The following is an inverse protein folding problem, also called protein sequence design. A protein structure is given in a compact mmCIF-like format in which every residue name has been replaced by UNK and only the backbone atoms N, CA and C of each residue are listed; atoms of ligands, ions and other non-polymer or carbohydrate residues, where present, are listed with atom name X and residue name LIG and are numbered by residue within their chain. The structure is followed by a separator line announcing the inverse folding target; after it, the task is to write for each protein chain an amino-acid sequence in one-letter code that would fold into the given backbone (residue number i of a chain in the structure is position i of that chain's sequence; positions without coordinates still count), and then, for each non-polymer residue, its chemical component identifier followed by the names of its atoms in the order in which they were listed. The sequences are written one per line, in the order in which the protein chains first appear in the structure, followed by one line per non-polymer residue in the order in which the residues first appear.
data_IF_055627551983
#
_entry.id   IF_055627551983
#
_cell.length_a   1.000
_cell.length_b   1.000
_cell.length_c   1.000
_cell.angle_alpha   90.00
_cell.angle_beta   90.00
_cell.angle_gamma   90.00
#
_symmetry.space_group_name_H-M   'P 1'
#
loop_
_entity.id
_entity.type
_entity.pdbx_description
1 polymer ?
#
# COMPACT_ATOMS: atom_id res chain seq x y z
N UNK A 1 -0.31 -10.09 16.75
CA UNK A 1 -0.25 -9.85 15.33
C UNK A 1 -1.82 -9.82 14.81
N UNK A 2 -2.74 -9.09 14.39
CA UNK A 2 -4.01 -9.64 13.89
C UNK A 2 -3.67 -9.88 12.18
N UNK A 3 -4.17 -10.59 11.61
CA UNK A 3 -4.91 -11.43 10.35
C UNK A 3 -6.13 -10.75 10.00
N UNK A 4 -5.81 -10.66 8.78
CA UNK A 4 -7.31 -9.71 8.13
C UNK A 4 -6.79 -9.45 6.74
N UNK A 5 -7.67 -8.70 5.86
CA UNK A 5 -7.53 -8.48 4.49
C UNK A 5 -7.67 -7.20 3.77
N UNK A 6 -7.51 -6.99 2.79
CA UNK A 6 -8.02 -5.73 2.67
C UNK A 6 -8.98 -5.70 1.41
N UNK A 7 -9.95 -4.60 2.01
CA UNK A 7 -11.57 -4.34 1.60
C UNK A 7 -11.67 -4.00 -0.08
N UNK A 8 -10.41 -4.42 -0.45
CA UNK A 8 -10.82 -3.57 -2.11
C UNK A 8 -10.91 -4.99 -2.76
N UNK A 9 -10.86 -6.13 -2.33
CA UNK A 9 -11.44 -7.55 -2.95
C UNK A 9 -12.38 -7.77 -2.69
N UNK A 10 -13.57 -7.08 -2.15
CA UNK A 10 -14.82 -7.04 -1.96
C UNK A 10 -15.57 -5.70 -2.31
N UNK A 11 -15.42 -5.26 -3.94
CA UNK A 11 -15.21 -4.28 -4.29
C UNK A 11 -16.83 -3.76 -4.93
N UNK A 12 -17.64 -4.40 -4.43
CA UNK A 12 -19.51 -4.35 -4.72
C UNK A 12 -19.80 -4.42 -3.23
N UNK A 13 -19.48 -4.81 -1.83
CA UNK A 13 -19.96 -4.97 -1.06
C UNK A 13 -19.80 -3.37 -0.36
N UNK A 14 -20.72 -3.17 0.70
CA UNK A 14 -20.31 -2.06 1.77
C UNK A 14 -20.02 -2.26 2.96
N UNK A 15 -19.00 -1.15 3.17
CA UNK A 15 -18.38 -1.31 4.45
C UNK A 15 -18.78 -2.32 5.61
N UNK A 16 -20.08 -2.49 6.14
CA UNK A 16 -20.55 -3.05 7.09
C UNK A 16 -20.73 -4.58 6.67
N UNK A 17 -20.40 -5.21 5.35
CA UNK A 17 -21.13 -5.99 4.49
C UNK A 17 -19.52 -6.48 4.41
N UNK A 18 -18.57 -5.91 4.62
CA UNK A 18 -16.99 -5.71 4.53
C UNK A 18 -16.57 -6.84 6.14
N UNK A 19 -16.68 -5.69 6.62
CA UNK A 19 -17.19 -6.09 8.27
C UNK A 19 -17.73 -7.40 8.61
N UNK A 20 -18.91 -7.52 8.17
CA UNK A 20 -19.67 -9.17 8.46
C UNK A 20 -18.81 -10.24 7.98
N UNK A 21 -18.11 -9.83 6.35
CA UNK A 21 -17.40 -10.95 5.78
C UNK A 21 -16.05 -11.48 6.37
N UNK A 22 -15.51 -10.19 7.42
CA UNK A 22 -14.28 -10.56 7.82
C UNK A 22 -14.55 -11.46 8.98
N UNK A 23 -15.96 -10.89 9.90
CA UNK A 23 -16.29 -11.40 11.23
C UNK A 23 -15.99 -13.17 10.84
N UNK A 24 -17.45 -13.57 10.04
CA UNK A 24 -17.79 -14.57 9.91
C UNK A 24 -16.69 -15.35 9.19
N UNK A 25 -15.46 -15.17 8.82
CA UNK A 25 -14.61 -15.88 8.32
C UNK A 25 -13.20 -15.84 9.17
N UNK A 26 -13.39 -15.48 10.28
CA UNK A 26 -13.07 -15.48 11.59
C UNK A 26 -11.37 -14.18 11.86
N UNK A 27 -11.58 -13.44 10.61
CA UNK A 27 -10.63 -12.38 10.60
C UNK A 27 -10.90 -11.20 11.46
N UNK A 28 -9.82 -10.68 12.32
CA UNK A 28 -9.73 -9.79 13.31
C UNK A 28 -9.46 -8.44 13.12
N UNK A 29 -8.77 -7.86 11.60
CA UNK A 29 -8.85 -6.55 11.14
C UNK A 29 -9.42 -6.66 9.73
N UNK A 30 -9.46 -5.15 9.43
CA UNK A 30 -9.99 -4.95 7.54
C UNK A 30 -8.65 -4.13 7.05
N UNK A 31 -7.59 -3.86 6.28
CA UNK A 31 -7.23 -2.64 5.83
C UNK A 31 -8.41 -2.32 4.56
N UNK A 32 -8.95 -0.93 4.83
CA UNK A 32 -9.75 -0.64 4.71
C UNK A 32 -9.74 0.46 3.10
N UNK A 33 -10.29 -0.03 2.09
CA UNK A 33 -9.93 1.07 1.28
C UNK A 33 -10.57 2.56 0.95
N UNK A 34 -10.05 3.94 0.81
CA UNK A 34 -10.75 5.09 1.08
C UNK A 34 -9.78 6.18 -0.33
N UNK A 35 -10.63 4.99 -1.32
CA UNK A 35 -10.03 5.74 -2.74
C UNK A 35 -11.24 7.06 -2.85
N UNK A 36 -10.91 7.96 -3.61
CA UNK A 36 -11.63 8.97 -3.77
C UNK A 36 -12.82 8.78 -4.82
N UNK A 37 -14.27 8.84 -5.01
CA UNK A 37 -15.18 8.30 -5.58
C UNK A 37 -15.25 8.44 -7.04
N UNK A 38 -13.87 8.13 -7.50
CA UNK A 38 -14.04 8.20 -9.31
C UNK A 38 -13.82 7.47 -9.55
N UNK A 39 -13.96 6.89 -11.51
CA UNK A 39 -13.64 5.75 -11.70
C UNK A 39 -12.57 5.68 -11.97
N UNK A 40 -11.86 4.58 -11.84
CA UNK A 40 -10.35 4.21 -12.40
C UNK A 40 -10.14 2.96 -12.81
N UNK A 41 -8.75 3.02 -13.77
CA UNK A 41 -8.80 2.14 -14.77
C UNK A 41 -8.05 0.95 -14.40
N UNK A 42 -7.80 1.09 -13.04
CA UNK A 42 -6.76 0.10 -12.40
C UNK A 42 -7.72 -1.13 -11.55
N UNK A 43 -7.69 -2.13 -11.98
CA UNK A 43 -8.52 -3.02 -10.72
C UNK A 43 -8.37 -3.24 -9.44
N UNK A 44 -9.22 -3.11 -8.39
CA UNK A 44 -8.70 -2.19 -6.87
C UNK A 44 -8.76 -0.75 -6.65
N UNK A 45 -8.50 0.10 -7.50
CA UNK A 45 -8.71 1.53 -7.79
C UNK A 45 -9.63 1.95 -7.71
N UNK A 46 -10.44 3.22 -6.78
CA UNK A 46 -11.27 3.86 -6.77
C UNK A 46 -12.18 2.97 -5.90
N UNK A 47 -12.31 2.03 -5.28
CA UNK A 47 -12.85 1.05 -4.76
C UNK A 47 -12.47 2.05 -3.10
N UNK A 48 -14.12 1.81 -2.69
CA UNK A 48 -14.57 3.19 -1.01
C UNK A 48 -15.76 2.77 -0.15
N UNK A 49 -14.67 1.81 0.90
CA UNK A 49 -15.73 1.38 1.68
C UNK A 49 -15.86 2.51 3.10
N UNK A 50 -14.92 3.52 3.19
CA UNK A 50 -15.18 4.97 3.74
C UNK A 50 -14.65 5.97 3.16
N UNK A 51 -15.46 6.68 2.83
CA UNK A 51 -15.51 7.65 1.91
C UNK A 51 -15.08 9.19 2.83
N UNK A 52 -13.73 9.77 2.57
CA UNK A 52 -12.94 10.62 3.87
C UNK A 52 -13.85 11.58 3.90
N UNK A 53 -13.87 11.98 2.12
CA UNK A 53 -14.77 13.41 1.89
C UNK A 53 -16.05 13.66 2.20
N UNK A 54 -16.79 12.60 2.93
CA UNK A 54 -17.64 12.65 3.47
C UNK A 54 -18.30 12.34 4.79
N UNK A 55 -17.30 12.22 5.77
CA UNK A 55 -17.29 11.45 6.83
C UNK A 55 -18.25 12.71 7.62
N UNK A 56 -18.96 12.30 8.74
CA UNK A 56 -19.30 12.89 9.96
C UNK A 56 -19.28 12.20 10.95
N UNK A 57 -19.55 13.23 12.40
CA UNK A 57 -19.69 12.43 13.50
C UNK A 57 -20.56 11.40 13.36
N UNK A 58 -21.54 11.16 12.59
CA UNK A 58 -22.80 10.19 12.47
C UNK A 58 -22.22 8.97 11.96
N UNK A 59 -21.42 8.97 11.14
CA UNK A 59 -20.49 7.84 10.57
C UNK A 59 -19.71 7.52 10.83
N UNK A 60 -18.65 8.63 11.83
CA UNK A 60 -17.75 8.30 12.43
C UNK A 60 -18.18 6.91 13.43
N UNK A 61 -19.15 7.65 14.34
CA UNK A 61 -19.78 6.74 15.32
C UNK A 61 -20.45 5.10 14.48
N UNK A 62 -21.28 5.24 13.99
CA UNK A 62 -21.65 4.07 12.90
C UNK A 62 -20.56 3.30 12.75
N UNK A 63 -19.59 3.46 12.00
CA UNK A 63 -18.36 2.65 11.74
C UNK A 63 -17.47 2.33 12.99
N UNK A 64 -17.32 2.98 14.18
CA UNK A 64 -16.70 2.31 15.66
C UNK A 64 -18.10 1.63 16.36
N UNK A 65 -19.04 1.57 16.05
CA UNK A 65 -20.40 0.13 16.48
C UNK A 65 -20.07 -0.78 15.30
N UNK A 66 -20.22 -0.50 14.59
CA UNK A 66 -20.27 -1.85 13.27
C UNK A 66 -18.54 -2.69 13.86
N UNK A 67 -17.55 -1.93 13.99
CA UNK A 67 -16.27 -3.02 14.29
C UNK A 67 -16.38 -3.35 15.78
N UNK A 68 -17.02 -2.30 16.57
CA UNK A 68 -17.27 -3.52 17.90
C UNK A 68 -18.21 -4.40 17.80
N UNK A 69 -18.92 -4.29 17.62
CA UNK A 69 -20.35 -5.54 17.70
C UNK A 69 -19.50 -6.58 16.52
N UNK A 70 -18.95 -6.37 15.45
CA UNK A 70 -18.63 -7.88 15.51
C UNK A 70 -16.86 -8.44 15.65
N UNK A 71 -16.04 -7.24 16.86
CA UNK A 71 -15.03 -7.53 17.31
C UNK A 71 -13.65 -7.56 15.82
N UNK A 72 -14.30 -6.75 15.32
CA UNK A 72 -13.13 -6.45 13.96
C UNK A 72 -12.27 -5.30 13.51
N UNK A 73 -11.49 -5.04 14.01
CA UNK A 73 -10.64 -3.83 13.93
C UNK A 73 -10.14 -3.19 12.65
N UNK A 74 -10.26 -1.79 12.32
CA UNK A 74 -9.24 -1.49 10.72
C UNK A 74 -8.05 -1.33 11.44
N UNK A 75 -7.32 -1.82 10.58
CA UNK A 75 -5.87 -2.22 10.92
C UNK A 75 -5.07 -1.16 10.31
N UNK A 76 -5.77 -0.29 9.10
CA UNK A 76 -5.29 0.76 8.19
C UNK A 76 -6.58 1.66 7.11
N UNK A 77 -6.38 2.39 6.91
CA UNK A 77 -6.86 3.04 5.60
C UNK A 77 -5.97 2.97 4.71
N UNK A 78 -6.23 2.15 3.20
CA UNK A 78 -5.36 2.19 2.32
C UNK A 78 -5.84 2.79 0.85
N UNK A 79 -5.06 3.64 0.96
CA UNK A 79 -5.13 4.54 -0.81
C UNK A 79 -3.64 4.50 -1.44
N UNK A 80 -3.53 3.63 -2.69
CA UNK A 80 -2.17 3.68 -3.29
C UNK A 80 -2.61 4.45 -4.75
N UNK A 81 -2.25 5.80 -4.59
CA UNK A 81 -1.82 6.33 -5.93
C UNK A 81 -0.40 6.43 -6.65
N UNK A 82 0.01 7.31 -7.18
CA UNK A 82 1.37 8.05 -7.81
C UNK A 82 1.16 9.09 -7.21
N UNK A 83 1.91 9.46 -6.29
CA UNK A 83 2.25 10.87 -5.41
C UNK A 83 3.56 11.85 -6.15
N UNK A 84 4.05 10.80 -7.00
CA UNK A 84 5.36 11.56 -7.27
C UNK A 84 4.86 11.85 -9.04
N UNK A 85 3.58 11.30 -9.26
CA UNK A 85 3.41 11.43 -11.06
C UNK A 85 4.06 12.75 -11.46
N UNK A 86 3.99 13.14 -12.86
CA UNK A 86 4.39 14.65 -13.68
C UNK A 86 3.17 15.14 -13.80
N UNK A 87 2.15 14.58 -13.82
CA UNK A 87 1.04 15.36 -13.94
C UNK A 87 0.55 16.00 -12.08
N UNK A 88 0.97 17.33 -12.21
CA UNK A 88 1.22 18.45 -11.04
C UNK A 88 -0.17 18.18 -10.76
N UNK A 89 -1.38 18.33 -11.28
CA UNK A 89 -2.80 18.58 -10.76
C UNK A 89 -3.52 17.50 -10.15
N UNK A 90 -2.53 16.32 -11.07
CA UNK A 90 -3.45 14.70 -10.54
C UNK A 90 -2.29 14.41 -9.26
N UNK A 91 -1.02 14.95 -8.66
CA UNK A 91 0.31 14.51 -7.60
C UNK A 91 -0.62 15.77 -6.72
N UNK A 92 -1.18 17.19 -7.06
CA UNK A 92 -1.68 17.71 -5.77
C UNK A 92 -2.78 16.90 -4.92
N UNK A 93 -4.05 16.60 -6.25
CA UNK A 93 -5.12 15.69 -5.83
C UNK A 93 -4.54 14.64 -4.99
N UNK A 94 -3.75 13.54 -4.97
CA UNK A 94 -3.53 12.80 -4.94
C UNK A 94 -2.61 13.07 -2.94
N UNK A 95 -1.86 13.90 -3.13
CA UNK A 95 -1.38 14.89 -1.65
C UNK A 95 -2.34 14.82 -0.58
N UNK A 96 -3.31 16.20 -1.27
CA UNK A 96 -4.75 16.60 -0.70
C UNK A 96 -5.29 14.94 -0.07
N UNK A 97 -6.01 14.26 -0.69
CA UNK A 97 -6.78 12.64 -0.38
C UNK A 97 -5.54 12.43 0.94
N UNK A 98 -4.57 12.10 0.60
CA UNK A 98 -3.82 11.43 1.55
C UNK A 98 -3.53 12.42 2.77
N UNK A 99 -3.24 13.47 3.01
CA UNK A 99 -3.47 14.31 4.21
C UNK A 99 -4.83 14.44 4.80
N UNK A 100 -5.89 14.09 3.73
CA UNK A 100 -7.09 13.93 4.35
C UNK A 100 -7.16 12.82 4.92
N UNK A 101 -7.09 11.52 4.92
CA UNK A 101 -7.00 10.26 5.38
C UNK A 101 -6.00 10.42 6.86
N UNK A 102 -5.11 11.23 6.85
CA UNK A 102 -4.06 11.04 7.76
C UNK A 102 -4.89 11.42 8.77
N UNK A 103 -5.41 12.88 8.50
CA UNK A 103 -6.48 14.04 9.56
C UNK A 103 -7.65 12.91 9.85
N UNK A 104 -8.38 11.83 9.42
CA UNK A 104 -9.27 11.13 9.87
C UNK A 104 -8.66 10.12 10.21
N UNK A 105 -7.86 9.38 10.06
CA UNK A 105 -7.49 8.34 10.98
C UNK A 105 -7.59 8.29 12.11
N UNK A 106 -7.10 9.27 13.03
CA UNK A 106 -7.18 9.26 14.25
C UNK A 106 -8.56 9.33 14.77
N UNK A 107 -9.61 9.86 14.02
CA UNK A 107 -10.88 10.28 14.23
C UNK A 107 -11.81 8.49 14.19
N UNK A 108 -10.80 8.19 13.34
CA UNK A 108 -11.20 6.27 13.21
C UNK A 108 -10.85 5.31 13.88
N UNK A 109 -10.09 6.13 14.97
CA UNK A 109 -8.89 4.99 15.89
C UNK A 109 -8.22 4.20 15.18
N UNK A 110 -7.73 4.50 13.82
CA UNK A 110 -6.66 3.58 13.12
C UNK A 110 -5.61 4.41 13.28
N UNK A 111 -4.24 4.16 13.61
CA UNK A 111 -3.02 4.56 13.78
C UNK A 111 -2.24 4.48 12.89
N UNK A 112 -2.74 4.09 11.38
CA UNK A 112 -1.74 3.57 10.09
C UNK A 112 -2.30 4.07 8.93
N UNK A 113 -1.37 4.68 7.58
CA UNK A 113 -2.14 4.94 6.95
C UNK A 113 -1.31 3.98 5.68
N UNK A 114 -1.54 2.84 5.00
CA UNK A 114 -1.17 2.53 3.67
C UNK A 114 -1.09 3.13 2.38
N UNK A 115 0.16 3.04 1.62
CA UNK A 115 0.05 4.16 0.44
C UNK A 115 0.99 3.49 -0.37
N UNK A 116 1.14 3.89 -1.66
CA UNK A 116 2.31 4.09 -2.16
C UNK A 116 3.42 5.62 -2.55
N UNK A 117 4.75 5.20 -2.92
CA UNK A 117 5.14 6.59 -3.34
C UNK A 117 5.02 7.31 -4.53
N UNK A 118 5.30 6.39 -5.29
CA UNK A 118 4.70 6.39 -7.33
C UNK A 118 6.25 6.54 -7.12
N UNK A 119 6.23 7.11 -8.88
CA UNK A 119 7.50 7.29 -9.52
C UNK A 119 7.19 7.99 -10.90
N UNK A 120 7.85 8.73 -11.05
CA UNK A 120 8.54 9.02 -12.66
C UNK A 120 8.82 8.50 -13.21
N UNK A 121 8.25 7.33 -14.15
CA UNK A 121 8.64 6.30 -15.08
C UNK A 121 10.07 6.94 -15.73
N UNK A 122 10.31 8.46 -16.60
CA UNK A 122 11.13 8.48 -17.56
C UNK A 122 12.17 8.90 -16.85
N UNK A 123 12.09 9.39 -15.37
CA UNK A 123 12.97 9.78 -14.54
C UNK A 123 14.22 8.83 -13.98
N UNK A 124 15.22 9.02 -13.71
CA UNK A 124 16.04 8.14 -12.85
C UNK A 124 15.77 7.87 -11.41
N UNK A 125 16.19 7.06 -10.76
CA UNK A 125 16.19 6.71 -9.53
C UNK A 125 16.79 8.01 -8.81
N UNK A 126 17.53 8.49 -9.03
CA UNK A 126 18.19 10.17 -8.22
C UNK A 126 16.94 11.29 -8.55
N UNK A 127 16.82 11.39 -9.62
CA UNK A 127 16.16 12.61 -10.07
C UNK A 127 14.28 12.31 -9.33
N UNK A 128 14.62 11.13 -9.08
CA UNK A 128 13.14 10.48 -8.41
C UNK A 128 13.10 10.54 -6.89
N UNK A 129 14.54 10.43 -6.47
CA UNK A 129 14.50 10.55 -5.18
C UNK A 129 14.57 12.19 -4.61
N UNK A 130 14.75 13.21 -5.60
CA UNK A 130 14.84 14.72 -5.09
C UNK A 130 13.16 14.71 -5.09
N UNK A 131 12.61 14.34 -6.12
CA UNK A 131 11.15 14.53 -6.28
C UNK A 131 10.25 14.20 -4.77
N UNK A 132 10.76 12.92 -4.11
CA UNK A 132 10.16 12.27 -3.24
C UNK A 132 10.84 13.43 -1.84
N UNK A 133 12.02 13.34 -1.88
CA UNK A 133 12.12 14.25 -1.10
C UNK A 133 11.12 15.73 -0.68
N UNK A 134 11.14 16.88 -1.77
CA UNK A 134 10.33 17.74 -1.91
C UNK A 134 8.86 17.38 -1.16
N UNK A 135 8.47 16.17 -1.98
CA UNK A 135 7.01 16.15 -1.83
C UNK A 135 6.29 15.63 -0.36
N UNK A 136 7.33 14.36 -0.08
CA UNK A 136 6.95 13.44 0.70
C UNK A 136 7.18 14.57 2.21
N UNK A 137 8.42 15.20 2.47
CA UNK A 137 8.60 15.57 3.67
C UNK A 137 7.42 16.20 4.41
N UNK A 138 6.69 17.16 3.51
CA UNK A 138 5.85 17.87 4.04
C UNK A 138 4.08 16.95 4.38
N UNK A 139 4.19 15.77 3.63
CA UNK A 139 3.52 14.97 4.11
C UNK A 139 3.58 14.15 5.30
N UNK A 140 4.93 13.32 5.61
CA UNK A 140 5.08 12.93 6.83
C UNK A 140 5.53 13.86 8.17
N UNK A 141 5.85 15.07 7.66
CA UNK A 141 5.50 16.09 9.00
C UNK A 141 4.28 16.44 9.39
N UNK A 142 3.05 16.37 8.08
CA UNK A 142 1.61 16.06 8.64
C UNK A 142 1.30 15.06 9.33
N UNK A 143 1.84 13.93 8.98
CA UNK A 143 1.17 12.56 9.61
C UNK A 143 1.98 12.70 11.37
N UNK A 144 3.46 13.37 11.63
CA UNK A 144 3.67 13.01 12.83
C UNK A 144 3.02 13.81 13.70
N UNK A 145 2.51 15.43 12.79
CA UNK A 145 1.63 16.09 13.96
C UNK A 145 0.55 15.55 14.58
N UNK A 146 0.08 14.49 13.10
CA UNK A 146 -1.23 13.35 13.87
C UNK A 146 -0.79 12.19 14.64
N UNK A 147 -0.22 12.25 14.68
CA UNK A 147 0.43 11.01 15.25
C UNK A 147 0.18 9.41 14.56
N UNK A 148 0.38 9.92 13.12
CA UNK A 148 -0.25 8.81 12.36
C UNK A 148 0.71 8.36 11.52
N UNK A 149 1.57 6.48 11.50
CA UNK A 149 1.98 5.77 10.65
C UNK A 149 1.86 5.89 9.40
N UNK A 150 2.71 6.15 8.40
CA UNK A 150 2.93 5.96 6.90
C UNK A 150 3.45 4.61 6.56
N UNK A 151 2.76 3.67 5.88
CA UNK A 151 3.38 2.18 5.70
C UNK A 151 3.02 2.35 3.94
N UNK A 152 4.50 2.37 3.22
CA UNK A 152 4.33 2.43 2.14
C UNK A 152 5.11 0.52 1.70
N UNK A 153 3.60 0.36 0.66
CA UNK A 153 3.94 -0.89 -0.11
C UNK A 153 5.10 -1.29 -0.77
N UNK A 154 5.94 -1.73 -0.82
CA UNK A 154 7.13 -2.51 -1.87
C UNK A 154 6.78 -2.64 -2.92
N UNK A 155 5.69 -2.64 -3.63
CA UNK A 155 5.21 -3.50 -4.82
C UNK A 155 5.72 -2.28 -5.85
N UNK A 156 6.30 -2.83 -7.17
CA UNK A 156 6.94 -2.16 -8.02
C UNK A 156 5.72 -1.24 -9.07
N UNK A 157 4.15 -1.28 -8.88
CA UNK A 157 3.13 -1.13 -9.39
C UNK A 157 3.07 -1.46 -11.10
N UNK A 158 3.35 -2.38 -11.00
CA UNK A 158 3.51 -3.23 -12.75
C UNK A 158 1.94 -3.23 -13.04
N UNK A 159 1.19 -2.21 -14.37
CA UNK A 159 -0.12 -2.14 -14.34
C UNK A 159 -0.17 -3.03 -15.93
N UNK A 160 0.78 -3.03 -16.80
CA UNK A 160 1.10 -3.50 -18.13
C UNK A 160 2.18 -3.77 -18.62
N UNK A 161 2.49 -4.27 -19.83
CA UNK A 161 3.46 -4.50 -20.51
C UNK A 161 4.67 -3.07 -20.79
N UNK A 162 3.66 -1.69 -21.24
CA UNK A 162 4.34 -0.59 -21.24
C UNK A 162 5.05 0.21 -19.90
N UNK A 163 4.38 -0.72 -18.66
CA UNK A 163 5.21 -0.06 -18.00
C UNK A 163 6.66 -0.95 -16.89
N UNK A 164 6.95 -1.79 -18.03
CA UNK A 164 8.32 -2.42 -17.98
C UNK A 164 9.04 -2.26 -18.58
N UNK A 165 10.65 -1.70 -18.42
CA UNK A 165 10.68 -1.86 -17.04
C UNK A 165 10.79 -0.90 -15.84
N UNK A 166 10.66 -1.03 -14.45
CA UNK A 166 10.92 0.01 -13.79
C UNK A 166 9.82 0.25 -13.12
N UNK A 167 8.23 -0.06 -13.10
CA UNK A 167 7.30 0.33 -12.40
C UNK A 167 6.88 1.59 -12.45
N UNK A 168 5.76 1.75 -11.50
CA UNK A 168 4.94 3.40 -11.09
C UNK A 168 5.57 3.69 -9.39
N UNK A 169 6.16 2.65 -9.48
CA UNK A 169 7.01 2.86 -7.25
C UNK A 169 8.11 3.04 -7.06
N UNK A 170 8.33 4.12 -6.47
CA UNK A 170 10.45 4.00 -5.86
C UNK A 170 10.69 2.90 -4.96
N UNK A 171 9.94 3.27 -4.03
CA UNK A 171 9.75 2.07 -3.01
C UNK A 171 10.20 0.60 -2.92
N UNK A 172 10.90 0.34 -4.21
CA UNK A 172 10.88 -1.26 -4.47
C UNK A 172 11.86 -2.17 -3.70
N UNK A 173 13.65 -1.53 -3.60
CA UNK A 173 14.53 -2.30 -2.73
C UNK A 173 14.70 -1.82 -2.03
N UNK A 174 15.59 -2.58 -1.15
CA UNK A 174 16.36 -2.13 0.35
C UNK A 174 17.07 -1.02 0.06
N UNK A 175 17.67 -1.07 -0.96
CA UNK A 175 18.98 0.04 -1.65
C UNK A 175 17.95 1.14 -1.70
N UNK A 176 16.69 1.22 -1.79
CA UNK A 176 16.42 2.70 -2.12
C UNK A 176 15.68 3.11 -0.63
N UNK A 177 14.74 2.03 0.22
CA UNK A 177 14.36 2.55 1.60
C UNK A 177 15.47 3.13 1.90
N UNK A 178 16.97 2.62 2.39
CA UNK A 178 17.92 2.90 2.94
C UNK A 178 17.77 4.72 2.80
N UNK A 179 18.36 4.95 1.28
CA UNK A 179 18.41 6.14 1.56
C UNK A 179 16.91 7.00 1.15
N UNK A 180 15.87 6.36 1.49
CA UNK A 180 14.37 7.49 1.93
C UNK A 180 14.53 7.53 3.13
N UNK A 181 14.44 6.29 3.95
CA UNK A 181 14.56 6.75 5.42
C UNK A 181 15.68 7.70 6.00
N UNK A 182 17.21 7.71 5.16
CA UNK A 182 17.92 8.53 5.64
C UNK A 182 17.75 10.21 4.94
N UNK A 183 17.09 10.33 4.09
CA UNK A 183 16.18 11.89 3.71
C UNK A 183 15.38 11.91 4.55
N UNK A 184 14.19 11.53 4.92
CA UNK A 184 13.36 11.57 5.81
C UNK A 184 13.32 10.70 7.02
N UNK A 185 13.89 10.98 8.03
CA UNK A 185 14.19 10.08 9.04
C UNK A 185 12.99 10.29 10.33
N UNK A 186 12.24 9.41 10.57
CA UNK A 186 11.02 9.79 11.36
C UNK A 186 10.57 8.35 11.72
N UNK A 187 9.73 8.10 12.64
CA UNK A 187 9.34 7.43 12.99
C UNK A 187 7.91 7.15 12.72
N UNK A 188 7.34 7.98 12.28
CA UNK A 188 6.02 7.62 11.36
C UNK A 188 6.22 7.12 9.64
N UNK A 189 7.50 7.12 9.36
CA UNK A 189 7.48 6.86 7.88
C UNK A 189 8.55 5.33 7.93
N UNK A 190 7.09 4.56 6.94
CA UNK A 190 7.91 3.02 7.45
C UNK A 190 7.40 2.25 6.21
N UNK A 191 7.21 1.08 6.37
CA UNK A 191 7.02 0.24 5.05
C UNK A 191 5.10 -0.92 5.83
N UNK A 192 4.99 -0.67 4.67
CA UNK A 192 3.77 -2.00 4.91
C UNK A 192 4.12 -2.85 3.36
N UNK A 193 5.19 -4.25 4.37
CA UNK A 193 6.18 -5.32 3.67
C UNK A 193 5.23 -6.38 2.99
N UNK A 194 5.41 -6.47 1.80
CA UNK A 194 5.07 -7.48 1.14
C UNK A 194 6.13 -8.22 0.51
N UNK A 195 6.24 -9.49 1.51
CA UNK A 195 7.39 -10.44 0.58
C UNK A 195 7.51 -11.14 -0.65
N UNK A 196 6.18 -10.93 -1.00
CA UNK A 196 5.97 -11.91 -3.22
C UNK A 196 6.84 -10.95 -4.27
N UNK A 197 6.79 -9.56 -3.54
CA UNK A 197 7.82 -8.62 -4.88
C UNK A 197 8.64 -8.72 -4.78
N UNK A 198 9.47 -9.70 -3.47
CA UNK A 198 10.69 -10.14 -3.78
C UNK A 198 11.24 -10.97 -4.36
N UNK A 199 10.25 -12.07 -4.56
CA UNK A 199 11.12 -13.40 -4.75
C UNK A 199 11.15 -13.33 -6.38
N UNK A 200 10.04 -13.00 -6.87
CA UNK A 200 10.24 -12.81 -8.61
C UNK A 200 11.40 -11.81 -9.21
N UNK A 201 11.92 -10.72 -8.18
CA UNK A 201 12.90 -9.73 -8.67
C UNK A 201 14.61 -10.21 -7.68
N UNK A 202 14.40 -11.68 -7.63
CA UNK A 202 15.30 -12.63 -6.91
C UNK A 202 16.37 -11.61 -5.48
N UNK A 203 15.25 -10.54 -4.93
CA UNK A 203 15.35 -10.22 -3.79
C UNK A 203 15.23 -11.15 -2.42
N UNK A 204 16.71 -11.52 -1.43
CA UNK A 204 16.28 -12.48 -0.21
C UNK A 204 14.99 -11.43 0.26
N UNK A 205 13.73 -11.80 0.66
CA UNK A 205 13.06 -11.30 1.85
C UNK A 205 12.62 -11.61 2.61
N UNK A 206 14.16 -12.31 3.32
CA UNK A 206 14.28 -12.20 4.97
C UNK A 206 14.94 -11.56 5.57
N UNK A 207 16.74 -11.28 4.63
CA UNK A 207 17.09 -9.90 5.22
C UNK A 207 16.66 -8.43 5.73
N UNK A 208 15.79 -8.10 4.58
CA UNK A 208 15.33 -7.40 5.28
C UNK A 208 14.12 -6.58 6.18
N UNK A 209 13.80 -8.08 6.67
CA UNK A 209 12.78 -7.76 8.10
C UNK A 209 13.40 -8.12 9.52
N UNK A 210 14.59 -8.42 9.18
CA UNK A 210 15.63 -8.04 10.25
C UNK A 210 16.52 -6.41 10.42
N UNK A 211 16.70 -5.99 9.15
CA UNK A 211 16.98 -4.60 9.13
C UNK A 211 16.26 -3.48 8.95
N UNK A 212 14.89 -4.19 8.67
CA UNK A 212 13.73 -2.77 8.79
C UNK A 212 12.90 -3.20 10.06
N UNK A 213 13.36 -4.00 10.72
CA UNK A 213 12.47 -4.27 11.95
C UNK A 213 11.51 -3.17 12.59
N UNK A 214 11.92 -1.93 12.92
CA UNK A 214 11.48 -1.07 13.37
C UNK A 214 10.43 0.00 12.57
N UNK A 215 10.54 -0.39 11.14
CA UNK A 215 10.13 0.45 9.97
C UNK A 215 9.08 -0.73 9.41
N UNK A 216 8.68 -1.80 9.79
CA UNK A 216 7.44 -2.32 9.64
C UNK A 216 6.27 -2.67 10.16
N UNK A 217 5.73 -1.86 9.80
CA UNK A 217 4.37 -1.04 10.50
C UNK A 217 3.28 -2.06 10.36
N UNK A 218 2.88 -2.58 8.98
CA UNK A 218 1.89 -3.23 8.37
C UNK A 218 2.64 -4.48 7.23
N UNK A 219 2.09 -5.53 7.07
CA UNK A 219 2.71 -6.55 6.22
C UNK A 219 1.29 -7.23 5.24
N UNK A 220 1.90 -7.20 4.09
CA UNK A 220 0.92 -7.81 2.88
C UNK A 220 1.62 -9.35 3.16
N UNK A 221 0.52 -10.24 3.21
CA UNK A 221 0.72 -11.91 2.89
C UNK A 221 0.53 -11.78 2.03
N UNK A 222 1.18 -11.35 0.50
CA UNK A 222 0.92 -12.37 -0.60
C UNK A 222 1.91 -13.26 -0.99
N UNK A 223 1.59 -14.21 -1.82
CA UNK A 223 2.77 -15.45 -2.42
C UNK A 223 2.64 -15.15 -3.81
N UNK A 224 3.24 -15.51 -4.73
CA UNK A 224 3.85 -15.68 -6.18
C UNK A 224 4.94 -16.81 -6.43
N UNK A 225 4.40 -17.68 -7.53
CA UNK A 225 4.97 -18.40 -8.22
C UNK A 225 5.85 -18.33 -9.53
N UNK A 226 6.86 -18.37 -9.25
CA UNK A 226 7.87 -18.29 -10.16
C UNK A 226 8.60 -19.50 -11.12
N UNK A 227 7.84 -19.47 -12.56
CA UNK A 227 8.19 -20.67 -13.28
C UNK A 227 9.77 -20.64 -13.94
N UNK A 228 10.95 -21.66 -13.33
CA UNK A 228 11.84 -21.61 -13.94
C UNK A 228 11.71 -21.61 -14.96
N UNK A 229 11.52 -23.00 -16.13
CA UNK A 229 11.34 -23.03 -17.34
C UNK A 229 10.81 -21.93 -18.50
N UNK A 230 9.84 -21.02 -17.45
CA UNK A 230 9.12 -19.84 -18.13
C UNK A 230 10.09 -18.76 -18.36
N UNK A 231 11.62 -18.36 -17.36
CA UNK A 231 11.85 -17.53 -16.76
C UNK A 231 13.49 -18.12 -17.37
N UNK A 232 13.84 -19.12 -18.13
CA UNK A 232 15.02 -19.43 -18.60
C UNK A 232 14.27 -19.12 -20.17
N UNK A 233 13.19 -19.48 -20.52
CA UNK A 233 12.90 -18.97 -21.94
C UNK A 233 12.83 -17.63 -22.21
N UNK A 234 12.44 -16.62 -21.54
CA UNK A 234 11.96 -15.51 -21.87
C UNK A 234 13.07 -14.64 -21.12
N UNK A 235 13.88 -14.74 -19.76
CA UNK A 235 14.51 -13.95 -19.40
C UNK A 235 14.35 -12.95 -18.53
N UNK A 236 14.81 -12.39 -16.83
CA UNK A 236 14.56 -11.56 -15.67
C UNK A 236 13.91 -10.35 -16.68
N UNK A 237 14.50 -9.69 -17.22
CA UNK A 237 13.97 -8.31 -18.19
C UNK A 237 12.74 -8.25 -18.70
N UNK A 238 12.42 -9.88 -19.42
CA UNK A 238 10.64 -9.84 -19.62
C UNK A 238 9.66 -9.18 -18.65
N UNK A 239 8.33 -8.96 -19.13
CA UNK A 239 7.21 -8.78 -18.23
C UNK A 239 7.04 -9.85 -17.50
N UNK A 240 7.06 -9.42 -15.85
CA UNK A 240 6.71 -10.67 -14.54
C UNK A 240 5.79 -11.53 -14.74
N UNK A 241 5.15 -11.36 -15.42
CA UNK A 241 3.36 -12.06 -15.38
C UNK A 241 4.12 -12.89 -16.22
N UNK A 242 4.97 -12.93 -17.44
CA UNK A 242 5.51 -13.94 -18.38
C UNK A 242 6.08 -15.24 -17.50
N UNK A 243 6.77 -14.98 -16.76
CA UNK A 243 7.72 -15.90 -15.64
C UNK A 243 6.96 -16.50 -14.50
N UNK A 244 5.81 -15.30 -14.06
CA UNK A 244 5.24 -15.56 -12.66
C UNK A 244 3.99 -15.53 -12.68
N UNK A 245 3.25 -15.79 -11.45
CA UNK A 245 1.63 -15.71 -11.50
C UNK A 245 1.53 -15.72 -9.53
N UNK A 246 0.52 -14.71 -9.21
CA UNK A 246 -0.14 -14.72 -8.27
C UNK A 246 -0.45 -15.83 -6.96
N UNK A 247 -0.28 -16.05 -6.14
CA UNK A 247 -0.52 -17.20 -5.52
C UNK A 247 -1.28 -17.43 -4.43
N UNK A 248 -2.54 -18.14 -3.64
CA UNK A 248 -2.71 -17.35 -2.29
C UNK A 248 -1.85 -18.05 -1.09
N UNK A 249 -1.21 -17.20 -0.72
CA UNK A 249 -0.37 -17.58 0.85
C UNK A 249 -0.22 -19.32 1.00
N UNK A 250 0.78 -20.07 1.10
CA UNK A 250 1.82 -21.05 0.86
C UNK A 250 1.26 -21.96 -0.14
N UNK A 251 0.93 -21.13 -1.40
CA UNK A 251 0.95 -22.10 -2.85
C UNK A 251 1.58 -21.58 -3.64
N UNK A 252 3.03 -20.73 -3.13
CA UNK A 252 3.96 -20.15 -3.75
C UNK A 252 5.24 -20.33 -3.70
N UNK A 253 5.94 -19.37 -3.58
CA UNK A 253 7.23 -19.60 -3.18
C UNK A 253 7.78 -18.37 -1.95
N UNK A 254 6.71 -18.04 -1.48
CA UNK A 254 7.00 -16.89 -0.05
C UNK A 254 7.15 -18.00 1.03
N UNK A 255 8.23 -19.04 1.66
CA UNK A 255 8.28 -19.29 2.61
C UNK A 255 8.11 -18.94 4.06
#
# INVERSE_FOLDING_TARGET
MKLGFISSILDTSSFEEVIDTAAALGYECVEVACWPKEKAARRYAGITHIDIEALTDEKIASIHETCLKKNVAISALAYYPNTLTDDLPQRQKAVDHLKAMIEAAPKLHVDTVTTFIGRVQNLTVEENLEIFKEVWTPIIRFAEEHKVKIAIENCPMLFGPDQWPGGQNLMTTPAIWRRAFQMIPSDFFGLNYDPSHFVWQQIDYIKPLYEFKDKIFHVHYKDIKVYPDKLDDVGIMAYPLDFMSPKLPGLGDVD
#
